data_IF_098643372207
#
_entry.id   IF_098643372207
#
_cell.length_a   1.000
_cell.length_b   1.000
_cell.length_c   1.000
_cell.angle_alpha   90.00
_cell.angle_beta   90.00
_cell.angle_gamma   90.00
#
_symmetry.space_group_name_H-M   'P 1'
#
loop_
_entity.id
_entity.type
_entity.pdbx_description
1 polymer ?
#
# COMPACT_ATOMS: atom_id res chain seq x y z
N UNK A 1 13.14 -27.88 -6.04
CA UNK A 1 11.75 -27.25 -5.94
C UNK A 1 11.47 -26.82 -4.91
N UNK A 2 10.86 -25.28 -4.73
CA UNK A 2 10.04 -24.61 -5.57
C UNK A 2 9.36 -23.07 -5.24
N UNK A 3 9.75 -22.76 -6.70
CA UNK A 3 9.47 -21.60 -7.07
C UNK A 3 9.74 -20.15 -6.62
N UNK A 4 10.29 -19.60 -8.04
CA UNK A 4 10.62 -18.29 -7.61
C UNK A 4 9.95 -17.15 -6.72
N UNK A 5 10.97 -16.51 -6.22
CA UNK A 5 11.02 -14.92 -6.00
C UNK A 5 9.72 -14.54 -6.12
N UNK A 6 8.77 -14.61 -4.61
CA UNK A 6 7.69 -13.66 -4.52
C UNK A 6 8.11 -11.99 -4.34
N UNK A 7 7.59 -11.63 -5.57
CA UNK A 7 7.95 -9.93 -5.64
C UNK A 7 8.88 -9.23 -4.92
N UNK A 8 9.94 -9.10 -5.09
CA UNK A 8 10.92 -8.16 -4.20
C UNK A 8 10.62 -6.43 -5.01
N UNK A 9 9.21 -6.36 -5.09
CA UNK A 9 9.47 -4.91 -5.68
C UNK A 9 9.23 -4.44 -4.62
N UNK A 10 10.41 -3.50 -4.13
CA UNK A 10 9.89 -2.33 -2.58
C UNK A 10 8.77 -1.18 -3.23
N UNK A 11 8.01 -0.93 -2.32
CA UNK A 11 6.71 -0.73 -2.11
C UNK A 11 6.97 0.84 -2.88
N UNK A 12 7.81 1.65 -3.32
CA UNK A 12 8.30 2.86 -4.25
C UNK A 12 8.40 2.48 -5.59
N UNK A 13 7.68 1.34 -6.08
CA UNK A 13 7.99 0.78 -7.19
C UNK A 13 6.30 0.80 -7.50
N UNK A 14 5.77 0.38 -6.50
CA UNK A 14 4.37 -0.08 -7.01
C UNK A 14 3.56 1.55 -6.21
N UNK A 15 4.13 2.38 -5.38
CA UNK A 15 3.79 3.58 -5.28
C UNK A 15 4.50 4.80 -5.41
N UNK A 16 3.82 5.95 -6.18
CA UNK A 16 5.06 7.09 -6.65
C UNK A 16 5.22 7.62 -5.37
N UNK A 17 6.46 8.43 -4.93
CA UNK A 17 6.73 9.18 -3.44
C UNK A 17 5.50 10.50 -3.23
N UNK A 18 4.73 10.47 -4.24
CA UNK A 18 3.44 11.25 -4.04
C UNK A 18 2.11 10.33 -2.78
N UNK A 19 2.35 9.64 -3.35
CA UNK A 19 1.20 8.64 -3.18
C UNK A 19 1.86 8.09 -2.02
N UNK A 20 3.01 7.83 -1.53
CA UNK A 20 3.79 7.23 0.14
C UNK A 20 3.80 8.30 0.56
N UNK A 21 3.94 9.68 0.65
CA UNK A 21 3.72 10.83 1.24
C UNK A 21 2.50 11.30 1.78
N UNK A 22 1.17 11.03 0.91
CA UNK A 22 -0.24 11.34 1.60
C UNK A 22 -0.43 9.78 1.99
N UNK A 23 0.26 8.85 1.71
CA UNK A 23 -0.22 7.73 2.43
C UNK A 23 0.30 7.48 3.76
N UNK A 24 1.36 7.91 3.96
CA UNK A 24 2.01 8.74 5.68
C UNK A 24 1.19 10.07 6.24
N UNK A 25 0.47 10.49 5.65
CA UNK A 25 0.07 12.06 6.26
C UNK A 25 -1.23 11.16 6.29
N UNK A 26 -2.09 10.67 5.34
CA UNK A 26 -3.53 9.99 6.15
C UNK A 26 -3.69 8.91 6.72
N UNK A 27 -2.46 8.23 7.01
CA UNK A 27 -2.39 6.97 7.57
C UNK A 27 -3.56 5.84 7.75
N UNK A 28 -3.94 5.31 6.30
CA UNK A 28 -5.43 4.84 6.18
C UNK A 28 -5.20 3.57 7.48
N UNK A 29 -6.26 3.46 7.75
CA UNK A 29 -6.64 1.83 8.57
C UNK A 29 -7.66 1.31 8.09
N UNK A 30 -8.52 1.32 7.22
CA UNK A 30 -9.23 0.32 6.26
C UNK A 30 -9.05 0.81 4.89
N UNK A 31 -9.76 -0.03 3.82
CA UNK A 31 -9.33 -0.17 2.49
C UNK A 31 -9.78 1.09 1.79
N UNK A 32 -11.35 1.65 2.23
CA UNK A 32 -12.34 2.91 1.77
C UNK A 32 -11.03 4.41 2.18
N UNK A 33 -10.52 4.24 3.22
CA UNK A 33 -9.18 5.68 3.96
C UNK A 33 -8.14 5.20 2.44
N UNK A 34 -8.00 4.27 2.44
CA UNK A 34 -6.46 3.54 1.43
C UNK A 34 -6.92 3.99 -0.25
N UNK A 35 -8.35 3.77 -0.96
CA UNK A 35 -8.57 4.16 -2.02
C UNK A 35 -8.69 5.96 -1.90
N UNK A 36 -8.68 6.90 -0.66
CA UNK A 36 -8.41 8.24 -0.40
C UNK A 36 -7.32 8.55 -1.41
N UNK A 37 -5.93 7.66 -0.73
CA UNK A 37 -4.99 8.03 -1.04
C UNK A 37 -4.60 8.08 -2.69
N UNK A 38 -3.92 9.70 -3.01
CA UNK A 38 -3.61 10.04 -4.50
C UNK A 38 -2.64 9.19 -5.01
N UNK A 39 -3.34 8.52 -6.01
CA UNK A 39 -2.42 7.61 -6.99
C UNK A 39 -2.74 6.30 -6.51
N UNK A 40 -3.62 6.07 -5.18
CA UNK A 40 -4.41 4.46 -5.55
C UNK A 40 -5.94 4.33 -6.23
N UNK A 41 -5.41 3.11 -7.34
CA UNK A 41 -6.33 3.17 -8.41
C UNK A 41 -7.45 2.25 -7.73
N UNK A 42 -8.23 1.59 -8.33
CA UNK A 42 -9.04 0.48 -7.79
C UNK A 42 -8.56 -1.13 -8.19
N UNK A 43 -7.15 -1.02 -8.96
CA UNK A 43 -6.24 -1.96 -9.23
C UNK A 43 -5.59 -2.33 -8.15
N UNK A 44 -4.82 -1.26 -7.45
CA UNK A 44 -3.89 -0.81 -6.49
C UNK A 44 -4.73 -0.84 -5.39
N UNK A 45 -5.88 -0.70 -4.95
CA UNK A 45 -6.16 -1.33 -3.85
C UNK A 45 -6.71 -2.67 -3.89
N UNK A 46 -6.98 -3.04 -4.82
CA UNK A 46 -7.42 -4.18 -5.23
C UNK A 46 -5.98 -5.68 -4.45
N UNK A 47 -5.17 -5.23 -5.10
CA UNK A 47 -3.68 -6.12 -4.81
C UNK A 47 -3.22 -6.04 -4.01
N UNK A 48 -2.77 -4.61 -3.05
CA UNK A 48 -2.13 -4.06 -2.02
C UNK A 48 -2.59 -3.09 -1.23
N UNK A 49 -4.38 -3.38 -1.18
CA UNK A 49 -4.76 -2.31 -0.14
C UNK A 49 -4.85 -3.04 1.16
N UNK A 50 -5.61 -4.22 1.22
CA UNK A 50 -4.91 -5.25 2.38
C UNK A 50 -4.16 -5.06 3.03
N UNK A 51 -2.86 -5.57 2.21
CA UNK A 51 -1.21 -5.57 2.72
C UNK A 51 -0.82 -4.16 3.34
N UNK A 52 -1.00 -3.00 2.74
CA UNK A 52 -0.67 -2.02 3.10
C UNK A 52 -1.48 -1.52 4.41
N UNK A 53 -3.07 -1.24 4.18
CA UNK A 53 -3.60 -1.16 5.64
C UNK A 53 -2.81 -2.12 6.37
N UNK A 54 -2.91 -3.02 6.82
CA UNK A 54 -2.35 -3.49 8.02
C UNK A 54 -1.16 -3.93 8.36
N UNK A 55 -0.20 -3.17 7.15
CA UNK A 55 1.40 -2.87 7.69
C UNK A 55 1.02 -1.56 8.19
N UNK A 56 0.43 -0.50 8.07
CA UNK A 56 0.28 0.51 8.17
C UNK A 56 -0.95 0.69 9.51
N UNK A 57 -1.20 -0.18 9.75
CA UNK A 57 -1.69 -0.33 11.53
C UNK A 57 -1.04 -0.93 12.11
N UNK A 58 -0.15 -1.73 11.94
CA UNK A 58 0.77 -2.47 12.75
C UNK A 58 1.84 -1.55 13.33
N UNK A 59 2.33 -0.24 12.41
CA UNK A 59 3.38 0.53 12.74
C UNK A 59 2.70 1.85 13.20
N UNK A 60 1.53 1.98 13.41
CA UNK A 60 0.92 3.42 13.68
C UNK A 60 0.65 3.65 15.32
N UNK A 61 1.81 2.75 16.11
CA UNK A 61 1.94 2.84 17.30
C UNK A 61 2.86 4.14 17.97
#
# INVERSE_FOLDING_TARGET
>A
MRLARERKVPAYVIFSDRSLIDMTALRPRNLDEFALVNGVGAAKLKDFGAVFVSAIAAHGQ
#
